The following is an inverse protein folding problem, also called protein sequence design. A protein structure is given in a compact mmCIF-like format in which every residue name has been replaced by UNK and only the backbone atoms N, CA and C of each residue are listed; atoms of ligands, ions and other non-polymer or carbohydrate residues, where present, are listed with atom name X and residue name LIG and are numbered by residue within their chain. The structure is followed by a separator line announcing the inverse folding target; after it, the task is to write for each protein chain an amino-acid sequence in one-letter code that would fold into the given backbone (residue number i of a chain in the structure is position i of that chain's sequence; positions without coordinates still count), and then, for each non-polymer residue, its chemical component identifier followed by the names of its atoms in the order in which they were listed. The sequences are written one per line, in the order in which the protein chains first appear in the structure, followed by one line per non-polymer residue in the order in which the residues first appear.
data_IF_368663695535
#
_entry.id   IF_368663695535
#
_cell.length_a   1.000
_cell.length_b   1.000
_cell.length_c   1.000
_cell.angle_alpha   90.00
_cell.angle_beta   90.00
_cell.angle_gamma   90.00
#
_symmetry.space_group_name_H-M   'P 1'
#
loop_
_entity.id
_entity.type
_entity.pdbx_description
1 polymer ?
#
# COMPACT_ATOMS: atom_id res chain seq x y z
N UNK A 1 -54.50 -11.94 10.92
CA UNK A 1 -53.10 -12.44 12.28
C UNK A 1 -52.23 -13.03 11.15
N UNK A 2 -51.72 -12.21 10.43
CA UNK A 2 -50.50 -12.68 9.51
C UNK A 2 -50.24 -11.09 8.78
N UNK A 3 -49.46 -10.28 9.63
CA UNK A 3 -49.04 -9.12 8.95
C UNK A 3 -48.04 -8.11 9.69
N UNK A 4 -47.29 -9.41 10.48
CA UNK A 4 -46.24 -8.48 11.41
C UNK A 4 -44.61 -9.34 11.33
N UNK A 5 -44.58 -9.68 9.95
CA UNK A 5 -42.97 -10.28 9.69
C UNK A 5 -42.69 -9.98 8.36
N UNK A 6 -42.57 -8.42 7.64
CA UNK A 6 -41.71 -8.45 6.59
C UNK A 6 -41.40 -6.89 7.11
N UNK A 7 -42.25 -6.39 8.29
CA UNK A 7 -41.15 -5.00 8.82
C UNK A 7 -40.03 -5.24 9.06
N UNK A 8 -39.91 -6.34 10.13
CA UNK A 8 -38.57 -6.88 10.65
C UNK A 8 -37.44 -7.24 10.38
N UNK A 9 -37.14 -7.20 8.39
CA UNK A 9 -36.62 -7.34 7.58
C UNK A 9 -35.58 -6.48 6.83
N UNK A 10 -36.54 -4.94 7.61
CA UNK A 10 -35.99 -3.95 6.35
C UNK A 10 -35.24 -3.04 7.39
N UNK A 11 -34.51 -3.34 8.43
CA UNK A 11 -33.83 -2.51 9.80
C UNK A 11 -32.58 -3.42 9.82
N UNK A 12 -32.08 -4.28 8.95
CA UNK A 12 -30.45 -4.72 9.10
C UNK A 12 -29.62 -4.05 7.75
N UNK A 13 -29.92 -2.96 6.96
CA UNK A 13 -29.18 -2.07 6.41
C UNK A 13 -27.84 -1.47 6.94
N UNK A 14 -26.92 -1.78 7.94
CA UNK A 14 -26.00 -1.37 8.48
C UNK A 14 -25.30 -0.54 7.19
N UNK A 15 -25.57 0.67 7.12
CA UNK A 15 -24.96 1.95 6.17
C UNK A 15 -23.09 1.37 6.60
N UNK A 16 -22.86 0.83 5.95
CA UNK A 16 -21.12 0.78 5.88
C UNK A 16 -20.66 2.02 5.32
N UNK A 17 -21.09 3.25 5.78
CA UNK A 17 -19.83 4.27 5.38
C UNK A 17 -18.98 4.00 4.60
N UNK A 18 -18.82 3.99 3.53
CA UNK A 18 -17.55 3.89 2.65
C UNK A 18 -16.39 4.35 3.25
N UNK A 19 -15.94 3.78 4.16
CA UNK A 19 -14.74 4.61 5.13
C UNK A 19 -13.65 5.38 3.49
N UNK A 20 -13.73 6.73 3.76
CA UNK A 20 -12.54 7.87 2.70
C UNK A 20 -11.37 7.68 2.81
N UNK A 21 -10.51 7.11 1.41
CA UNK A 21 -9.70 6.91 1.34
C UNK A 21 -8.90 7.73 1.06
N UNK A 22 -7.43 8.24 1.44
CA UNK A 22 -6.92 9.28 1.15
C UNK A 22 -5.25 8.72 0.78
N UNK A 23 -5.06 8.43 -0.49
CA UNK A 23 -3.42 7.95 -0.98
C UNK A 23 -2.52 9.30 -0.52
N UNK A 24 -1.33 8.83 0.57
CA UNK A 24 -0.54 9.51 1.16
C UNK A 24 0.59 9.46 -0.07
N UNK A 25 1.31 8.59 -0.55
CA UNK A 25 2.03 7.92 -0.76
C UNK A 25 2.49 6.74 -1.77
N UNK A 26 2.95 7.12 -3.36
CA UNK A 26 2.79 5.14 -3.87
C UNK A 26 4.37 5.22 -4.38
N UNK A 27 4.63 4.10 -4.63
CA UNK A 27 5.86 3.46 -4.58
C UNK A 27 5.81 3.17 -6.22
N UNK A 28 5.67 4.15 -6.79
CA UNK A 28 6.03 4.31 -8.57
C UNK A 28 7.09 2.82 -8.62
N UNK A 29 8.21 3.14 -8.30
CA UNK A 29 9.45 1.86 -8.63
C UNK A 29 9.04 0.84 -8.59
N UNK A 30 8.20 0.33 -7.93
CA UNK A 30 7.80 -1.21 -7.54
C UNK A 30 7.32 -1.32 -8.81
N UNK A 31 6.14 -0.51 -9.11
CA UNK A 31 5.20 -0.78 -10.71
C UNK A 31 6.15 -0.71 -11.76
N UNK A 32 7.40 -0.38 -12.07
CA UNK A 32 8.42 0.04 -13.11
C UNK A 32 9.34 -1.47 -13.00
N UNK A 33 10.02 -1.84 -11.60
CA UNK A 33 10.78 -3.20 -10.98
C UNK A 33 10.39 -4.43 -10.89
N UNK A 34 9.17 -4.57 -10.65
CA UNK A 34 8.54 -5.89 -10.61
C UNK A 34 6.86 -5.92 -10.96
N UNK A 35 6.19 -7.36 -11.13
CA UNK A 35 4.93 -7.49 -11.30
C UNK A 35 4.25 -7.77 -10.08
N UNK A 36 3.59 -7.57 -9.83
CA UNK A 36 2.20 -7.51 -8.26
C UNK A 36 1.55 -8.55 -8.78
N UNK A 37 1.71 -9.53 -8.44
CA UNK A 37 0.98 -11.18 -8.04
C UNK A 37 -0.33 -10.63 -7.86
N UNK A 38 0.17 -10.16 -6.14
CA UNK A 38 -1.14 -9.89 -5.16
C UNK A 38 -1.08 -9.06 -4.70
N UNK A 39 -2.03 -8.15 -3.87
CA UNK A 39 -2.05 -7.05 -2.84
C UNK A 39 -2.78 -7.24 -1.72
N UNK A 40 -2.35 -6.36 -0.71
CA UNK A 40 -2.71 -7.60 0.68
C UNK A 40 -3.13 -5.33 1.53
N UNK A 41 -4.20 -5.62 2.20
CA UNK A 41 -4.14 -4.38 2.97
C UNK A 41 -3.63 -4.87 4.35
N UNK A 42 -2.63 -4.09 4.82
CA UNK A 42 -2.08 -4.03 5.88
C UNK A 42 -2.17 -2.71 7.14
N UNK A 43 -2.05 -3.26 8.75
CA UNK A 43 -2.44 -2.13 9.79
C UNK A 43 -0.50 -1.86 9.70
N UNK A 44 -0.04 -0.58 10.28
CA UNK A 44 1.15 -0.26 10.60
C UNK A 44 1.47 0.35 11.88
N UNK A 45 2.23 0.20 12.89
CA UNK A 45 2.61 0.37 13.91
C UNK A 45 3.53 1.76 13.72
N UNK A 46 2.89 3.03 14.26
CA UNK A 46 3.73 4.29 14.37
C UNK A 46 3.74 5.03 15.46
N UNK A 47 4.41 6.06 15.64
CA UNK A 47 4.49 6.67 17.01
C UNK A 47 3.22 8.00 16.38
N UNK A 48 3.31 8.89 17.31
CA UNK A 48 2.43 10.04 17.06
C UNK A 48 2.98 11.20 15.89
N UNK A 49 4.57 11.08 16.50
CA UNK A 49 5.17 12.14 15.31
C UNK A 49 5.35 11.93 13.82
N UNK A 50 5.50 10.23 13.63
CA UNK A 50 5.36 9.32 12.89
C UNK A 50 3.86 10.11 11.83
N UNK A 51 2.94 9.49 12.42
CA UNK A 51 1.34 10.21 11.76
C UNK A 51 1.66 11.28 11.39
N UNK A 52 1.99 12.37 12.67
CA UNK A 52 1.98 13.44 12.18
C UNK A 52 2.48 14.16 10.73
N UNK A 53 3.64 13.23 10.38
CA UNK A 53 4.91 13.74 9.35
C UNK A 53 3.80 13.29 8.10
N UNK A 54 3.51 11.55 8.31
CA UNK A 54 2.55 11.09 7.10
C UNK A 54 1.62 12.06 6.60
N UNK A 55 0.49 12.96 7.59
CA UNK A 55 -0.51 13.87 7.66
C UNK A 55 -0.14 14.90 6.32
N UNK A 56 1.80 15.38 6.68
CA UNK A 56 1.94 16.53 6.10
C UNK A 56 2.65 15.69 4.73
N UNK A 57 2.78 14.58 4.19
CA UNK A 57 3.13 13.78 3.47
C UNK A 57 4.64 13.57 2.66
N UNK A 58 5.00 13.62 4.11
CA UNK A 58 6.01 13.57 4.45
C UNK A 58 7.02 12.31 4.47
N UNK A 59 6.96 11.03 3.52
CA UNK A 59 6.59 9.76 3.26
C UNK A 59 7.52 9.29 2.15
N UNK A 60 8.55 8.90 2.01
CA UNK A 60 8.92 7.90 0.68
C UNK A 60 9.12 6.19 1.14
N UNK A 61 8.66 5.96 -0.16
CA UNK A 61 8.34 4.53 -0.06
C UNK A 61 9.49 3.85 -1.03
N UNK A 62 10.31 4.40 -2.10
CA UNK A 62 11.01 4.07 -2.80
C UNK A 62 12.12 2.92 -2.51
N UNK A 63 12.89 2.78 -2.27
CA UNK A 63 13.25 1.64 -1.53
C UNK A 63 13.23 0.99 -0.65
N UNK A 64 11.85 0.89 -0.01
CA UNK A 64 11.38 0.14 0.53
C UNK A 64 11.03 -1.42 0.53
N UNK A 65 11.08 -1.85 1.05
CA UNK A 65 10.84 -3.63 1.23
C UNK A 65 10.44 -4.18 2.40
N UNK A 66 10.15 -5.27 2.47
CA UNK A 66 9.07 -6.03 3.17
C UNK A 66 9.83 -7.63 3.81
N UNK A 67 10.20 -7.53 5.19
CA UNK A 67 10.59 -8.63 5.62
C UNK A 67 9.60 -9.73 6.29
N UNK A 68 9.37 -10.84 6.77
CA UNK A 68 9.04 -11.60 7.81
C UNK A 68 10.01 -12.36 8.58
N UNK A 69 9.92 -11.88 9.77
CA UNK A 69 10.88 -12.49 10.47
C UNK A 69 10.35 -13.44 11.77
N UNK A 70 10.42 -14.35 12.45
CA UNK A 70 9.67 -14.67 13.27
C UNK A 70 8.16 -14.79 13.28
N UNK A 71 7.89 -15.11 12.37
CA UNK A 71 6.40 -14.43 12.15
C UNK A 71 5.85 -13.76 12.19
N UNK A 72 6.27 -12.67 12.32
CA UNK A 72 5.89 -11.26 12.14
C UNK A 72 6.40 -10.80 10.74
N UNK A 73 5.51 -9.62 10.40
CA UNK A 73 5.73 -9.02 9.39
C UNK A 73 6.53 -7.20 9.37
N UNK A 74 7.17 -7.10 8.97
CA UNK A 74 7.97 -5.99 8.96
C UNK A 74 8.36 -4.84 7.98
N UNK A 75 8.04 -3.90 7.75
CA UNK A 75 8.57 -2.80 6.55
C UNK A 75 9.90 -2.40 6.92
N UNK A 76 11.26 -1.94 6.26
CA UNK A 76 12.48 -2.17 6.03
C UNK A 76 12.40 -0.47 4.71
N UNK A 77 13.57 0.21 5.07
CA UNK A 77 14.43 1.53 4.35
C UNK A 77 12.77 2.27 3.92
N UNK A 78 11.54 2.54 4.86
CA UNK A 78 10.46 3.50 4.85
C UNK A 78 11.12 4.88 5.22
N UNK A 79 10.84 6.13 4.34
CA UNK A 79 11.60 6.96 5.42
C UNK A 79 10.96 8.01 5.67
N UNK A 80 10.18 8.03 7.10
CA UNK A 80 9.57 9.07 7.08
C UNK A 80 10.11 10.53 8.22
N UNK A 81 10.22 11.43 7.32
CA UNK A 81 10.64 12.58 7.43
C UNK A 81 10.32 12.88 9.58
N UNK A 82 11.51 13.70 10.12
CA UNK A 82 11.25 13.88 11.36
C UNK A 82 10.32 15.21 11.60
N UNK A 83 9.43 15.19 12.87
CA UNK A 83 8.35 16.26 12.87
C UNK A 83 8.87 17.18 13.03
N UNK A 84 9.22 18.79 12.84
CA UNK A 84 10.02 19.46 13.32
C UNK A 84 9.64 20.18 14.67
N UNK A 85 8.30 20.07 15.16
CA UNK A 85 7.56 20.46 16.27
C UNK A 85 7.81 19.02 17.31
N UNK A 86 8.31 17.86 17.08
CA UNK A 86 8.15 16.74 17.84
C UNK A 86 9.62 16.54 18.58
N UNK A 87 11.02 17.11 18.05
CA UNK A 87 12.15 17.35 18.98
C UNK A 87 12.54 16.22 19.49
N UNK A 88 12.37 15.89 20.93
CA UNK A 88 12.83 14.66 21.69
C UNK A 88 12.35 13.09 21.24
N UNK A 89 10.42 13.85 20.78
CA UNK A 89 9.54 12.61 20.56
C UNK A 89 10.16 11.97 19.41
N UNK A 90 11.05 12.80 18.08
CA UNK A 90 11.33 11.51 16.68
C UNK A 90 11.79 10.68 17.07
N UNK A 91 11.38 9.66 16.18
CA UNK A 91 12.10 8.43 16.22
C UNK A 91 12.99 8.32 14.85
N UNK A 92 13.81 7.60 14.74
CA UNK A 92 14.87 7.36 13.48
C UNK A 92 13.91 7.66 12.15
N UNK A 93 13.85 8.28 11.18
CA UNK A 93 13.46 8.17 9.58
C UNK A 93 13.50 6.61 9.07
N UNK A 94 14.53 6.18 9.25
CA UNK A 94 14.51 4.62 8.61
C UNK A 94 14.29 3.85 9.65
N UNK A 95 13.85 3.97 10.88
CA UNK A 95 13.36 2.99 11.98
C UNK A 95 12.40 1.36 11.35
N UNK A 96 12.50 0.57 11.22
CA UNK A 96 12.00 -0.50 11.30
C UNK A 96 10.49 -0.63 11.84
N UNK A 97 9.54 -0.79 11.25
CA UNK A 97 8.10 -0.75 11.49
C UNK A 97 7.36 -1.61 11.18
N UNK A 98 6.79 -2.74 12.30
CA UNK A 98 5.76 -3.61 12.65
C UNK A 98 4.47 -3.53 11.25
N UNK A 99 4.38 -4.33 10.62
CA UNK A 99 3.06 -4.18 9.64
C UNK A 99 2.04 -5.26 10.42
N UNK A 100 0.93 -4.99 10.52
CA UNK A 100 -0.33 -5.84 10.97
C UNK A 100 -1.29 -6.35 10.31
N UNK A 101 -1.18 -7.58 10.27
CA UNK A 101 -1.62 -8.55 9.14
C UNK A 101 -2.01 -10.07 10.20
N UNK A 102 -3.00 -10.65 9.60
CA UNK A 102 -3.57 -12.06 10.28
C UNK A 102 -2.59 -12.85 10.01
N UNK A 103 -1.89 -13.62 11.11
CA UNK A 103 -0.08 -14.47 11.11
C UNK A 103 -0.58 -15.60 10.24
N UNK A 104 -1.82 -16.37 10.32
CA UNK A 104 -2.41 -16.97 9.03
C UNK A 104 -1.60 -16.70 7.59
N UNK A 105 -2.14 -14.96 7.40
CA UNK A 105 -1.90 -14.88 5.84
C UNK A 105 0.09 -14.75 5.94
N UNK A 106 0.19 -13.79 7.05
CA UNK A 106 1.94 -13.71 7.11
C UNK A 106 2.48 -15.40 6.20
N UNK A 107 2.37 -16.48 7.38
CA UNK A 107 2.64 -17.77 7.20
C UNK A 107 2.52 -18.18 5.81
N UNK A 108 1.65 -18.24 4.77
CA UNK A 108 1.19 -18.22 3.36
C UNK A 108 2.39 -17.69 2.66
N UNK A 109 2.01 -15.86 2.99
CA UNK A 109 2.99 -14.98 2.40
C UNK A 109 4.84 -15.79 2.19
N UNK A 110 4.92 -16.07 3.68
CA UNK A 110 6.32 -16.60 4.18
C UNK A 110 6.50 -17.84 3.02
N UNK A 111 6.17 -18.64 2.88
CA UNK A 111 6.08 -19.47 2.17
C UNK A 111 6.21 -19.47 0.59
N UNK A 112 5.44 -18.64 0.11
CA UNK A 112 5.33 -17.95 -1.65
C UNK A 112 6.47 -17.51 -1.55
N UNK A 113 7.16 -16.70 -0.72
CA UNK A 113 8.91 -15.36 -0.85
C UNK A 113 9.73 -16.67 -0.63
N UNK A 114 9.55 -17.98 0.04
CA UNK A 114 10.85 -18.83 0.13
C UNK A 114 10.53 -19.43 -1.13
N UNK A 115 9.55 -20.22 -1.58
CA UNK A 115 9.23 -21.62 -2.72
C UNK A 115 9.25 -20.55 -3.90
N UNK A 116 8.54 -19.55 -3.99
CA UNK A 116 8.54 -19.00 -5.80
C UNK A 116 9.35 -18.17 -5.72
N UNK A 117 10.27 -17.35 -4.72
CA UNK A 117 11.34 -16.49 -4.73
C UNK A 117 10.81 -14.72 -5.22
N UNK A 118 9.28 -14.67 -4.47
CA UNK A 118 8.86 -13.48 -4.88
C UNK A 118 9.18 -12.43 -3.84
N UNK A 119 8.91 -11.25 -3.80
CA UNK A 119 9.06 -10.57 -3.08
C UNK A 119 8.12 -9.25 -2.57
N UNK A 120 8.31 -9.14 -1.08
CA UNK A 120 7.28 -8.19 -0.57
C UNK A 120 7.74 -6.65 -0.73
N UNK A 121 6.95 -5.87 -1.41
CA UNK A 121 7.02 -4.55 -1.51
C UNK A 121 6.05 -3.78 -1.12
N UNK A 122 6.03 -2.37 -0.19
CA UNK A 122 5.05 -1.69 -0.03
C UNK A 122 4.97 -1.07 -1.25
N UNK A 123 3.38 -0.86 -1.53
CA UNK A 123 3.28 -0.49 -2.62
C UNK A 123 2.44 0.95 -2.88
N UNK A 124 1.77 1.35 -1.46
CA UNK A 124 0.77 3.08 -1.27
C UNK A 124 0.99 2.82 0.07
N UNK A 125 0.87 3.96 0.95
CA UNK A 125 0.46 4.33 1.60
C UNK A 125 -0.46 5.48 2.57
N UNK A 126 -1.97 5.03 2.93
CA UNK A 126 -3.02 6.06 2.46
C UNK A 126 -3.41 6.16 4.17
N UNK A 127 -4.63 6.83 4.52
CA UNK A 127 -5.72 6.80 5.33
C UNK A 127 -7.07 6.13 5.22
N UNK A 128 -7.22 5.18 5.52
CA UNK A 128 -8.63 4.95 5.50
C UNK A 128 -9.59 5.34 6.95
N UNK A 129 -10.19 6.07 6.95
CA UNK A 129 -10.44 7.04 7.95
C UNK A 129 -9.60 7.19 8.17
N UNK A 130 -9.24 7.48 10.04
CA UNK A 130 -8.52 8.28 11.00
C UNK A 130 -6.89 7.16 10.79
N UNK A 131 -7.28 6.17 10.01
CA UNK A 131 -6.17 4.71 10.60
C UNK A 131 -5.44 5.08 9.09
N UNK A 132 -3.93 4.93 9.29
CA UNK A 132 -3.31 4.46 7.92
C UNK A 132 -2.85 3.36 7.87
N UNK A 133 -2.86 2.97 6.79
CA UNK A 133 -2.79 1.49 5.99
C UNK A 133 -1.60 1.62 5.04
N UNK A 134 -0.95 0.59 5.21
CA UNK A 134 0.16 0.02 3.91
C UNK A 134 -0.42 -0.88 2.89
N UNK A 135 -0.96 -0.92 1.48
CA UNK A 135 -0.83 -1.83 1.05
C UNK A 135 0.32 -2.51 0.54
N UNK A 136 0.28 -3.54 0.82
CA UNK A 136 1.37 -4.54 0.41
C UNK A 136 1.61 -5.56 -0.20
N UNK A 137 2.59 -5.49 -1.23
CA UNK A 137 2.49 -6.31 -2.86
C UNK A 137 3.63 -7.26 -3.05
N UNK A 138 2.74 -8.64 -3.16
CA UNK A 138 3.38 -9.80 -3.18
C UNK A 138 3.96 -9.85 -4.24
N UNK A 139 5.32 -9.34 -4.95
CA UNK A 139 5.68 -9.15 -6.60
C UNK A 139 7.27 -10.22 -6.67
N UNK A 140 7.09 -10.18 -8.30
CA UNK A 140 8.01 -11.00 -8.89
C UNK A 140 8.87 -9.75 -9.67
N UNK A 141 10.74 -10.17 -9.32
CA UNK A 141 11.22 -8.85 -10.20
C UNK A 141 11.11 -9.11 -11.57
N UNK A 142 11.03 -7.75 -12.70
CA UNK A 142 11.22 -8.36 -13.92
C UNK A 142 12.50 -8.34 -14.56
N UNK A 143 12.70 -9.00 -15.36
CA UNK A 143 13.83 -8.87 -16.47
C UNK A 143 13.74 -7.50 -17.38
N UNK A 144 15.32 -7.05 -17.70
CA UNK A 144 15.67 -6.43 -18.25
C UNK A 144 14.25 -6.14 -19.38
N UNK A 145 14.48 -7.10 -20.39
CA UNK A 145 13.72 -7.17 -21.96
C UNK A 145 12.02 -6.61 -21.43
N UNK A 146 11.49 -7.13 -19.62
CA UNK A 146 10.13 -6.99 -19.52
C UNK A 146 9.97 -5.17 -19.06
N UNK A 147 11.21 -4.73 -18.50
CA UNK A 147 11.11 -3.37 -18.35
C UNK A 147 11.30 -2.54 -19.71
N UNK A 148 11.57 -2.89 -20.70
CA UNK A 148 11.56 -2.22 -21.94
C UNK A 148 10.27 -1.97 -22.60
N UNK A 149 9.60 -3.02 -22.91
CA UNK A 149 8.45 -3.70 -23.20
C UNK A 149 7.47 -2.63 -22.51
N UNK A 150 7.56 -2.62 -21.16
CA UNK A 150 5.79 -1.52 -20.62
C UNK A 150 7.01 -0.31 -20.96
N UNK A 151 7.82 0.17 -20.83
CA UNK A 151 7.96 2.16 -21.57
C UNK A 151 7.94 1.88 -23.21
N UNK A 152 7.68 0.84 -23.53
CA UNK A 152 7.15 1.03 -25.04
C UNK A 152 5.92 1.06 -24.65
N UNK A 153 5.40 0.85 -23.88
CA UNK A 153 3.77 0.30 -23.89
C UNK A 153 2.98 1.64 -23.75
N UNK A 154 3.66 1.92 -22.43
CA UNK A 154 3.49 3.40 -22.06
C UNK A 154 3.40 4.43 -22.55
N UNK A 155 4.53 4.84 -23.80
CA UNK A 155 4.87 5.65 -24.28
C UNK A 155 4.01 5.66 -25.50
N UNK A 156 3.36 4.66 -26.17
CA UNK A 156 2.77 4.25 -27.35
C UNK A 156 1.05 4.62 -26.75
N UNK A 157 0.83 4.81 -26.17
CA UNK A 157 -0.44 4.80 -24.96
C UNK A 157 -0.79 6.34 -25.15
N UNK A 158 0.45 6.77 -24.40
CA UNK A 158 0.59 8.67 -24.30
C UNK A 158 0.41 9.27 -25.72
N UNK A 159 1.09 9.02 -26.34
CA UNK A 159 1.26 9.54 -27.78
C UNK A 159 -0.36 8.91 -28.49
N UNK A 160 -1.24 8.08 -28.65
CA UNK A 160 -2.33 8.19 -28.67
C UNK A 160 -3.34 9.13 -27.87
N UNK A 161 -3.06 8.83 -26.55
CA UNK A 161 -4.11 9.86 -26.02
C UNK A 161 -3.62 11.38 -26.19
N UNK A 162 -2.09 11.99 -26.85
CA UNK A 162 -2.24 12.93 -27.28
C UNK A 162 -3.21 13.24 -29.14
N UNK A 163 -2.65 12.38 -30.00
CA UNK A 163 -3.26 12.61 -30.61
C UNK A 163 -5.12 12.92 -30.95
N UNK A 164 -5.59 11.87 -29.92
CA UNK A 164 -7.28 12.18 -29.62
C UNK A 164 -7.27 13.20 -29.15
N UNK A 165 -6.45 14.06 -27.98
CA UNK A 165 -6.62 15.18 -27.75
C UNK A 165 -6.38 16.98 -28.92
N UNK A 166 -5.65 16.17 -29.07
CA UNK A 166 -5.41 17.49 -30.69
C UNK A 166 -6.29 16.87 -31.32
N UNK A 167 -6.89 16.14 -31.85
CA UNK A 167 -8.15 16.05 -33.02
C UNK A 167 -9.64 16.33 -32.70
N UNK A 168 -9.46 16.52 -30.81
CA UNK A 168 -10.92 17.40 -30.30
C UNK A 168 -10.76 18.73 -29.82
N UNK A 169 -9.78 19.26 -30.28
CA UNK A 169 -9.89 20.88 -30.40
C UNK A 169 -9.70 21.61 -31.95
#
# INVERSE_FOLDING_TARGET
MYHDTEEQLKRGGADMAKETTKTIAQNKKAYHEYFVIESFETGIELCGTEVKSIRQGRVNLKDAWCTIDNGELFVKGMHISPYEQGNIFNKDPLRVRKLLMHRREIMRLLGQVKQDGYSLIPLSLYFKGSRVKLQLGLCKGKKVYDKRADIAAKTAKRDIERAIKSRNQ
#
